data_IF_241365731984
#
_entry.id   IF_241365731984
#
_cell.length_a   1.000
_cell.length_b   1.000
_cell.length_c   1.000
_cell.angle_alpha   90.00
_cell.angle_beta   90.00
_cell.angle_gamma   90.00
#
_symmetry.space_group_name_H-M   'P 1'
#
loop_
_entity.id
_entity.type
_entity.pdbx_description
1 polymer ?
#
# COMPACT_ATOMS: atom_id res chain seq x y z
N UNK A 1 -0.05 -5.07 -22.34
CA UNK A 1 -0.75 -5.50 -21.92
C UNK A 1 -0.57 -6.14 -20.57
N UNK A 2 0.44 -5.11 -19.51
CA UNK A 2 0.91 -6.27 -18.44
C UNK A 2 0.78 -5.33 -17.25
N UNK A 3 -0.55 -4.01 -17.44
CA UNK A 3 -0.37 -3.09 -16.30
C UNK A 3 -1.59 -3.65 -15.47
N UNK A 4 -2.33 -4.74 -15.88
CA UNK A 4 -3.40 -4.89 -15.26
C UNK A 4 -2.81 -6.19 -14.41
N UNK A 5 -1.73 -6.91 -14.60
CA UNK A 5 -1.01 -8.03 -14.43
C UNK A 5 -0.40 -7.67 -12.81
N UNK A 6 -0.06 -6.58 -12.30
CA UNK A 6 0.82 -6.13 -11.39
C UNK A 6 0.17 -5.03 -10.57
N UNK A 7 -1.08 -5.22 -10.76
CA UNK A 7 -2.07 -3.89 -9.97
C UNK A 7 -2.14 -4.13 -8.18
N UNK A 8 -1.73 -5.24 -7.52
CA UNK A 8 -1.49 -5.74 -6.46
C UNK A 8 0.22 -4.85 -5.82
N UNK A 9 1.58 -4.73 -7.04
CA UNK A 9 2.27 -4.02 -6.99
C UNK A 9 2.00 -2.71 -6.54
N UNK A 10 1.32 -2.06 -7.29
CA UNK A 10 0.99 -0.72 -7.18
C UNK A 10 0.20 0.01 -6.16
N UNK A 11 -0.99 -1.12 -5.64
CA UNK A 11 -1.10 -0.92 -4.32
C UNK A 11 -0.34 -0.60 -3.14
N UNK A 12 0.98 -2.11 -3.33
CA UNK A 12 1.91 -2.01 -2.11
C UNK A 12 2.66 -0.70 -2.45
N UNK A 13 2.89 0.16 -3.69
CA UNK A 13 3.59 0.90 -3.78
C UNK A 13 3.15 2.09 -3.27
N UNK A 14 1.43 2.30 -3.15
CA UNK A 14 1.12 3.52 -2.46
C UNK A 14 0.98 2.88 -1.26
N UNK A 15 1.33 1.85 -0.65
CA UNK A 15 1.35 1.74 1.00
C UNK A 15 2.70 2.07 1.40
N UNK A 16 3.75 1.52 0.89
CA UNK A 16 5.11 1.79 1.27
C UNK A 16 5.45 3.51 1.01
N UNK A 17 5.13 4.06 -0.15
CA UNK A 17 4.88 5.68 -0.12
C UNK A 17 4.16 6.51 1.37
N UNK A 18 2.84 5.80 1.91
CA UNK A 18 2.01 6.15 3.13
C UNK A 18 3.15 6.18 4.41
N UNK A 19 3.61 4.83 4.35
CA UNK A 19 4.69 4.57 5.42
C UNK A 19 5.74 4.93 5.20
N UNK A 20 6.44 5.90 4.22
CA UNK A 20 7.92 6.34 4.13
C UNK A 20 7.47 7.79 4.58
N UNK A 21 6.36 8.56 4.38
CA UNK A 21 5.37 9.96 4.43
C UNK A 21 5.25 9.92 5.82
N UNK A 22 4.84 9.29 6.45
CA UNK A 22 4.83 8.92 8.20
C UNK A 22 6.08 8.90 9.23
N UNK A 23 6.69 8.45 8.32
CA UNK A 23 8.19 8.23 8.87
C UNK A 23 8.87 9.61 9.09
N UNK A 24 9.23 10.53 7.10
CA UNK A 24 10.08 11.39 7.11
C UNK A 24 9.39 12.56 7.55
N UNK A 25 7.50 12.55 7.90
CA UNK A 25 7.36 13.34 8.61
C UNK A 25 6.14 13.43 9.68
N UNK A 26 6.87 12.86 11.26
CA UNK A 26 6.49 12.36 12.35
C UNK A 26 5.08 13.34 12.63
N UNK A 27 4.92 14.69 12.48
CA UNK A 27 3.64 15.87 12.24
C UNK A 27 2.29 15.13 11.74
N UNK A 28 2.37 14.54 10.63
CA UNK A 28 1.11 13.62 9.75
C UNK A 28 1.22 12.28 10.52
N UNK A 29 -0.38 12.39 11.63
CA UNK A 29 -0.25 11.54 12.25
C UNK A 29 -1.27 10.37 11.25
N UNK A 30 -1.16 9.62 10.44
CA UNK A 30 -1.72 8.73 10.01
C UNK A 30 -2.35 7.63 10.61
N UNK A 31 -3.74 7.56 10.88
CA UNK A 31 -4.40 6.50 11.31
C UNK A 31 -3.73 5.45 10.54
N UNK A 32 -3.57 4.38 12.25
CA UNK A 32 -2.81 3.16 12.01
C UNK A 32 -3.96 1.91 10.95
N UNK A 33 -5.35 2.54 11.61
CA UNK A 33 -6.30 1.69 11.15
C UNK A 33 -6.56 1.86 9.30
N UNK A 34 -6.06 2.92 8.70
CA UNK A 34 -6.34 3.07 7.34
C UNK A 34 -4.63 2.71 6.46
N UNK A 35 -4.22 2.50 7.16
CA UNK A 35 -2.37 1.90 6.60
C UNK A 35 -2.73 0.41 6.92
N UNK A 36 -3.27 -0.50 7.73
CA UNK A 36 -3.38 -1.79 8.23
C UNK A 36 -4.51 -2.11 6.87
N UNK A 37 -5.81 -1.61 6.89
CA UNK A 37 -6.81 -1.87 5.25
C UNK A 37 -5.85 -1.96 4.06
N UNK A 38 -5.66 -0.43 3.79
CA UNK A 38 -4.55 -0.59 2.55
C UNK A 38 -3.24 -1.93 2.62
N UNK A 39 -2.48 -1.87 3.51
CA UNK A 39 -2.01 -3.03 3.35
C UNK A 39 -2.33 -4.52 3.40
N UNK A 40 -3.59 -4.65 3.83
CA UNK A 40 -4.57 -5.66 3.64
C UNK A 40 -4.76 -5.50 2.37
N UNK A 41 -5.19 -4.86 1.61
CA UNK A 41 -5.50 -4.95 0.38
C UNK A 41 -4.94 -5.26 -0.33
N UNK A 42 -3.26 -4.75 -0.48
CA UNK A 42 -2.52 -4.97 -1.77
C UNK A 42 -1.97 -6.12 -1.65
N UNK A 43 -1.85 -7.14 -0.43
CA UNK A 43 -1.82 -7.95 0.09
C UNK A 43 -2.25 -9.43 -0.14
N UNK A 44 -3.84 -9.04 -0.55
CA UNK A 44 -4.99 -9.99 -1.00
C UNK A 44 -4.50 -9.58 -2.40
N UNK A 45 -4.17 -8.93 -3.38
CA UNK A 45 -4.27 -8.59 -4.69
C UNK A 45 -2.84 -8.90 -4.96
N UNK A 46 -1.67 -9.25 -4.17
CA UNK A 46 -0.62 -9.68 -4.82
C UNK A 46 -0.74 -10.96 -4.69
N UNK A 47 -1.03 -11.84 -3.68
CA UNK A 47 -1.94 -13.23 -3.80
C UNK A 47 -2.36 -13.37 -4.62
N UNK A 48 -3.57 -12.99 -4.92
CA UNK A 48 -4.42 -13.62 -6.00
C UNK A 48 -3.70 -12.87 -7.27
N UNK A 49 -2.91 -11.91 -7.44
CA UNK A 49 -2.38 -11.24 -8.63
C UNK A 49 -0.85 -11.79 -9.50
N UNK A 50 -0.98 -13.25 -9.23
CA UNK A 50 0.59 -13.17 -9.72
C UNK A 50 1.04 -13.45 -11.15
#
# INVERSE_FOLDING_TARGET
>A
MTFIKNIGFIFLAVYLILVALSTLAPGITIPSIVVAIVALVAAIFILIGK
#
